data_IF_512643432671
#
_entry.id   IF_512643432671
#
_cell.length_a   1.000
_cell.length_b   1.000
_cell.length_c   1.000
_cell.angle_alpha   90.00
_cell.angle_beta   90.00
_cell.angle_gamma   90.00
#
_symmetry.space_group_name_H-M   'P 1'
#
loop_
_entity.id
_entity.type
_entity.pdbx_description
1 polymer ?
#
# COMPACT_ATOMS: atom_id res chain seq x y z
N UNK A 1 -21.74 -17.17 -7.30
CA UNK A 1 -21.05 -16.02 -7.16
C UNK A 1 -21.62 -14.76 -7.73
N UNK A 2 -22.19 -13.77 -6.92
CA UNK A 2 -22.59 -12.77 -7.55
C UNK A 2 -21.56 -12.21 -7.85
N UNK A 3 -21.49 -12.14 -9.85
CA UNK A 3 -20.24 -11.12 -9.99
C UNK A 3 -20.56 -9.70 -9.61
N UNK A 4 -20.58 -9.25 -8.66
CA UNK A 4 -20.26 -7.56 -8.54
C UNK A 4 -20.46 -6.69 -9.85
N UNK A 5 -21.43 -5.92 -9.89
CA UNK A 5 -21.56 -5.21 -10.85
C UNK A 5 -20.28 -4.62 -11.45
N UNK A 6 -20.13 -4.06 -13.11
CA UNK A 6 -19.19 -3.47 -13.27
C UNK A 6 -19.04 -2.13 -12.89
N UNK A 7 -20.56 -1.63 -12.37
CA UNK A 7 -19.66 -0.30 -11.72
C UNK A 7 -19.04 -0.19 -10.21
N UNK A 8 -19.95 -1.14 -9.48
CA UNK A 8 -19.06 -1.25 -8.32
C UNK A 8 -18.21 -2.21 -8.24
N UNK A 9 -17.40 -2.48 -8.90
CA UNK A 9 -15.82 -2.75 -9.30
C UNK A 9 -14.88 -1.80 -9.76
N UNK A 10 -15.45 -1.02 -10.55
CA UNK A 10 -14.81 0.40 -10.96
C UNK A 10 -14.67 1.21 -9.76
N UNK A 11 -15.94 1.77 -8.84
CA UNK A 11 -15.93 2.03 -7.40
C UNK A 11 -14.89 1.61 -6.52
N UNK A 12 -14.41 0.22 -6.45
CA UNK A 12 -14.03 -0.62 -5.87
C UNK A 12 -12.41 -0.52 -6.04
N UNK A 13 -12.22 -0.50 -7.02
CA UNK A 13 -10.97 -0.03 -7.77
C UNK A 13 -10.24 1.26 -7.48
N UNK A 14 -10.82 1.99 -7.44
CA UNK A 14 -10.56 3.34 -6.88
C UNK A 14 -10.53 3.44 -5.35
N UNK A 15 -11.29 3.20 -4.88
CA UNK A 15 -11.18 3.39 -3.33
C UNK A 15 -9.70 2.16 -2.69
N UNK A 16 -9.84 1.29 -3.47
CA UNK A 16 -8.34 0.26 -3.32
C UNK A 16 -7.42 0.73 -3.33
N UNK A 17 -7.29 1.62 -4.70
CA UNK A 17 -5.92 2.32 -4.92
C UNK A 17 -6.04 3.23 -3.77
N UNK A 18 -7.03 4.41 -3.46
CA UNK A 18 -7.12 5.66 -2.22
C UNK A 18 -6.56 5.07 -0.85
N UNK A 19 -6.79 3.39 -0.74
CA UNK A 19 -6.15 3.20 0.28
C UNK A 19 -4.43 3.34 0.88
N UNK A 20 -4.05 3.05 -0.61
CA UNK A 20 -2.60 3.45 -0.75
C UNK A 20 -1.97 4.93 0.02
N UNK A 21 -2.62 5.83 0.35
CA UNK A 21 -2.42 6.99 0.82
C UNK A 21 -1.99 6.99 2.08
N UNK A 22 -3.18 6.98 2.92
CA UNK A 22 -2.93 6.74 4.52
C UNK A 22 -1.38 5.55 4.53
N UNK A 23 -1.25 4.97 3.73
CA UNK A 23 0.01 3.57 3.60
C UNK A 23 1.12 4.62 3.71
N UNK A 24 0.79 4.98 2.96
CA UNK A 24 2.34 6.12 2.07
C UNK A 24 2.53 7.08 3.48
N UNK A 25 0.86 7.21 4.06
CA UNK A 25 1.39 8.82 5.71
C UNK A 25 2.18 7.97 6.79
N UNK A 26 1.60 6.73 7.08
CA UNK A 26 2.08 6.26 8.13
C UNK A 26 3.08 5.64 7.70
N UNK A 27 3.61 5.11 7.18
CA UNK A 27 5.21 4.73 6.28
C UNK A 27 5.67 6.33 6.69
N UNK A 28 5.55 7.30 6.18
CA UNK A 28 6.35 8.59 5.99
C UNK A 28 6.53 8.93 7.69
N UNK A 29 5.52 8.88 7.83
CA UNK A 29 5.47 9.49 9.85
C UNK A 29 6.32 8.43 10.85
N UNK A 30 6.55 6.63 10.15
CA UNK A 30 7.42 6.23 10.99
C UNK A 30 8.54 6.76 10.86
N UNK A 31 9.01 6.73 9.08
CA UNK A 31 10.24 7.18 8.89
C UNK A 31 10.51 8.83 9.59
N UNK A 32 9.64 9.25 9.68
CA UNK A 32 10.10 10.47 10.47
C UNK A 32 10.32 10.27 11.95
N UNK A 33 9.12 9.61 12.51
CA UNK A 33 9.45 9.75 13.97
C UNK A 33 10.96 8.63 14.30
N UNK A 34 11.73 7.95 13.50
CA UNK A 34 12.21 6.28 13.76
C UNK A 34 13.73 7.12 12.99
N UNK A 35 14.05 8.83 12.87
CA UNK A 35 14.98 9.09 12.04
C UNK A 35 15.91 9.55 13.31
N UNK A 36 17.11 8.98 13.21
CA UNK A 36 18.14 9.49 14.43
C UNK A 36 18.42 11.14 14.45
N UNK A 37 17.88 11.53 15.96
CA UNK A 37 18.46 13.27 16.03
C UNK A 37 19.94 13.37 17.45
N UNK A 38 20.50 14.63 17.14
CA UNK A 38 21.24 14.65 18.52
C UNK A 38 20.79 14.87 19.90
N UNK A 39 19.28 15.09 19.97
CA UNK A 39 18.94 14.87 21.09
C UNK A 39 18.27 13.70 21.39
N UNK A 40 17.79 12.76 20.50
CA UNK A 40 17.18 11.71 20.75
C UNK A 40 17.16 11.00 19.97
N UNK A 41 16.31 9.69 19.72
CA UNK A 41 15.68 8.73 18.65
C UNK A 41 16.21 7.30 18.50
N UNK A 42 15.83 6.82 17.58
CA UNK A 42 16.52 5.24 17.55
C UNK A 42 17.90 5.73 17.14
N UNK A 43 18.73 4.23 18.01
CA UNK A 43 20.41 3.87 17.76
C UNK A 43 20.36 3.62 16.56
N UNK A 44 21.29 4.83 15.37
CA UNK A 44 21.64 4.87 13.99
C UNK A 44 21.43 3.15 13.31
N UNK A 45 21.96 2.27 13.93
CA UNK A 45 21.83 0.92 13.43
C UNK A 45 20.47 0.46 13.24
N UNK A 46 19.91 0.29 14.35
CA UNK A 46 18.76 -0.16 14.41
C UNK A 46 17.36 1.08 13.75
N UNK A 47 17.87 2.18 13.19
CA UNK A 47 17.54 2.90 12.68
C UNK A 47 17.42 2.89 11.09
N UNK A 48 18.48 2.57 10.75
CA UNK A 48 18.86 1.81 9.86
C UNK A 48 17.79 0.11 9.24
N UNK A 49 18.26 -0.82 10.14
CA UNK A 49 17.05 -1.89 9.97
C UNK A 49 15.95 -1.61 9.55
N UNK A 50 15.17 -0.67 10.73
CA UNK A 50 13.75 -0.24 10.68
C UNK A 50 13.39 0.29 9.24
N UNK A 51 14.52 1.31 8.62
CA UNK A 51 13.80 2.10 7.47
C UNK A 51 13.96 0.63 6.37
N UNK A 52 14.98 -0.49 6.37
CA UNK A 52 15.03 -1.29 5.56
C UNK A 52 13.54 -2.03 5.71
N UNK A 53 13.13 -2.92 6.84
CA UNK A 53 12.11 -3.11 7.14
C UNK A 53 10.81 -2.70 6.97
N UNK A 54 10.92 -1.66 7.04
CA UNK A 54 9.54 -0.52 7.27
C UNK A 54 9.16 -0.33 5.50
N UNK A 55 10.35 -0.30 4.61
CA UNK A 55 10.59 0.24 2.98
C UNK A 55 9.63 -1.13 2.60
N UNK A 56 10.49 -2.61 3.11
CA UNK A 56 9.86 -3.74 2.34
C UNK A 56 8.81 -3.89 2.93
N UNK A 57 8.05 -3.77 3.79
CA UNK A 57 6.60 -4.12 4.47
C UNK A 57 5.83 -3.38 3.52
N UNK A 58 6.19 -2.42 3.68
CA UNK A 58 4.85 -0.95 3.25
C UNK A 58 4.62 -1.32 1.50
N UNK A 59 5.92 -1.04 0.87
CA UNK A 59 5.96 -1.43 -0.43
C UNK A 59 5.78 -3.12 -0.95
N UNK A 60 6.01 -4.47 -0.20
CA UNK A 60 4.90 -5.08 -0.35
C UNK A 60 3.32 -5.29 0.20
N UNK A 61 2.97 -4.12 0.90
CA UNK A 61 1.44 -3.75 0.77
C UNK A 61 1.29 -2.99 -0.24
N UNK A 62 1.81 -2.21 -0.67
CA UNK A 62 1.57 -1.17 -1.42
C UNK A 62 1.36 -1.64 -2.62
N UNK A 63 2.35 -2.47 -3.50
CA UNK A 63 1.83 -3.44 -4.48
C UNK A 63 0.59 -4.45 -4.75
N UNK A 64 0.25 -5.15 -3.66
CA UNK A 64 -0.81 -5.71 -3.42
C UNK A 64 -2.00 -5.16 -3.48
N UNK A 65 -2.08 -4.01 -3.27
CA UNK A 65 -3.54 -3.06 -3.15
C UNK A 65 -3.44 -2.67 -4.28
N UNK A 66 -2.26 -2.14 -5.04
CA UNK A 66 -2.41 -1.40 -6.59
C UNK A 66 -2.91 -3.18 -7.18
N UNK A 67 -2.10 -3.75 -7.23
CA UNK A 67 -2.62 -5.59 -7.95
C UNK A 67 -4.07 -5.60 -8.16
N UNK A 68 -4.69 -5.57 -6.85
CA UNK A 68 -5.90 -5.72 -6.67
C UNK A 68 -7.06 -4.71 -7.37
N UNK A 69 -6.33 -3.65 -7.18
CA UNK A 69 -6.88 -2.24 -8.16
C UNK A 69 -6.99 -2.78 -9.24
N UNK A 70 -5.67 -3.04 -9.91
CA UNK A 70 -6.13 -3.17 -11.33
C UNK A 70 -6.98 -4.89 -11.57
N UNK A 71 -6.90 -5.76 -11.08
CA UNK A 71 -7.75 -6.73 -11.48
C UNK A 71 -9.30 -6.02 -11.20
N UNK A 72 -9.60 -5.27 -10.29
CA UNK A 72 -11.14 -4.97 -10.09
C UNK A 72 -11.24 -3.93 -11.67
N UNK A 73 -10.28 -3.22 -11.75
CA UNK A 73 -10.50 -2.48 -13.27
C UNK A 73 -10.85 -3.02 -14.74
N UNK A 74 -9.57 -4.26 -14.50
CA UNK A 74 -10.20 -5.32 -15.57
C UNK A 74 -11.08 -5.70 -15.59
N UNK A 75 -11.28 -6.81 -14.18
CA UNK A 75 -12.86 -6.71 -13.99
C UNK A 75 -14.31 -6.17 -14.62
N UNK A 76 -14.14 -4.65 -14.16
CA UNK A 76 -15.39 -4.04 -14.60
C UNK A 76 -15.06 -3.79 -16.33
N UNK A 77 -13.70 -3.89 -16.99
CA UNK A 77 -13.67 -3.61 -18.18
C UNK A 77 -14.08 -5.01 -18.77
N UNK A 78 -14.76 -6.29 -18.30
CA UNK A 78 -15.14 -7.01 -18.80
C UNK A 78 -13.69 -8.11 -19.27
N UNK A 79 -12.72 -7.97 -18.68
CA UNK A 79 -11.94 -8.73 -18.87
C UNK A 79 -11.23 -9.78 -17.70
N UNK A 80 -12.06 -10.44 -17.61
CA UNK A 80 -11.53 -11.45 -16.78
C UNK A 80 -10.29 -12.28 -16.52
N UNK A 81 -9.17 -12.25 -15.74
CA UNK A 81 -8.24 -13.31 -15.94
C UNK A 81 -8.64 -13.37 -14.56
N UNK A 82 -8.84 -14.86 -14.94
CA UNK A 82 -8.02 -16.07 -13.52
C UNK A 82 -6.85 -15.91 -13.74
N UNK A 83 -6.35 -16.39 -12.40
CA UNK A 83 -4.63 -16.63 -12.03
C UNK A 83 -4.11 -17.60 -12.94
#
# INVERSE_FOLDING_TARGET
MSMLSPGTNRLLSFVALAAVLPLLALYGLLMYISTPTPDGGMEPTMAMVCYIALTIIFSALTIVVVNFSMQLSRQAKGKYITP
#
